data_IF_723626020405
#
_entry.id   IF_723626020405
#
_cell.length_a   1.000
_cell.length_b   1.000
_cell.length_c   1.000
_cell.angle_alpha   90.00
_cell.angle_beta   90.00
_cell.angle_gamma   90.00
#
_symmetry.space_group_name_H-M   'P 1'
#
loop_
_entity.id
_entity.type
_entity.pdbx_description
1 polymer ?
#
# COMPACT_ATOMS: atom_id res chain seq x y z
N UNK A 1 51.05 -19.27 1.52
CA UNK A 1 50.57 -17.87 1.11
C UNK A 1 49.37 -17.94 -0.11
N UNK A 2 48.06 -17.38 0.23
CA UNK A 2 47.32 -16.62 1.61
C UNK A 2 46.32 -17.24 1.93
N UNK A 3 46.13 -18.24 2.45
CA UNK A 3 45.01 -18.68 3.65
C UNK A 3 45.96 -18.56 5.04
N UNK A 4 47.33 -17.98 5.07
CA UNK A 4 47.86 -17.93 5.77
C UNK A 4 47.89 -16.36 6.61
N UNK A 5 46.98 -15.47 5.87
CA UNK A 5 47.43 -14.20 6.07
C UNK A 5 46.66 -13.42 6.74
N UNK A 6 45.21 -14.72 6.97
CA UNK A 6 44.34 -14.19 7.87
C UNK A 6 44.51 -14.62 8.74
N UNK A 7 45.31 -15.88 9.15
CA UNK A 7 45.62 -16.50 10.67
C UNK A 7 46.78 -15.60 11.10
N UNK A 8 47.60 -14.98 10.51
CA UNK A 8 48.43 -14.20 10.65
C UNK A 8 48.11 -12.87 11.54
N UNK A 9 46.94 -12.36 11.11
CA UNK A 9 46.18 -11.20 11.92
C UNK A 9 45.45 -11.28 12.86
N UNK A 10 45.36 -12.71 13.09
CA UNK A 10 44.33 -13.40 14.19
C UNK A 10 45.54 -13.56 15.60
N UNK A 11 46.44 -12.34 15.92
CA UNK A 11 47.64 -12.72 16.55
C UNK A 11 47.85 -13.96 17.31
N UNK A 12 48.93 -14.59 17.52
CA UNK A 12 49.11 -15.89 18.88
C UNK A 12 48.12 -15.33 20.11
N UNK A 13 47.24 -16.44 19.94
CA UNK A 13 46.58 -16.86 21.15
C UNK A 13 47.15 -17.59 22.41
N UNK A 14 47.99 -16.67 23.20
CA UNK A 14 49.01 -17.78 24.01
C UNK A 14 48.61 -18.58 25.02
N UNK A 15 48.95 -19.75 24.24
CA UNK A 15 48.65 -21.27 25.00
C UNK A 15 48.35 -20.91 26.39
N UNK A 16 49.17 -20.61 27.18
CA UNK A 16 49.06 -20.04 28.84
C UNK A 16 47.67 -19.67 29.45
N UNK A 17 46.97 -19.22 28.17
CA UNK A 17 45.69 -18.65 28.91
C UNK A 17 44.40 -19.72 28.62
N UNK A 18 45.08 -21.20 27.93
CA UNK A 18 43.92 -21.93 27.59
C UNK A 18 44.18 -22.83 28.43
N UNK A 19 45.31 -23.21 29.14
CA UNK A 19 45.08 -24.71 30.04
C UNK A 19 44.88 -24.33 31.39
N UNK A 20 44.60 -22.87 32.17
CA UNK A 20 43.93 -22.60 33.54
C UNK A 20 42.51 -22.69 33.90
N UNK A 21 41.56 -22.72 32.37
CA UNK A 21 40.44 -22.43 32.74
C UNK A 21 39.69 -24.15 32.23
N UNK A 22 39.90 -25.27 32.81
CA UNK A 22 39.68 -26.81 32.32
C UNK A 22 38.54 -26.46 33.62
N UNK A 23 37.14 -26.44 33.30
CA UNK A 23 36.44 -27.67 34.22
C UNK A 23 36.05 -28.75 33.66
N UNK A 24 35.76 -29.66 34.79
CA UNK A 24 35.65 -31.00 34.78
C UNK A 24 34.64 -31.06 33.58
N UNK A 25 34.56 -32.57 32.68
CA UNK A 25 34.02 -33.40 31.98
C UNK A 25 32.62 -33.23 32.07
N UNK A 26 31.50 -32.75 31.64
CA UNK A 26 30.35 -32.96 31.81
C UNK A 26 29.95 -32.58 29.72
N UNK A 27 29.10 -33.37 28.90
CA UNK A 27 28.37 -33.25 27.95
C UNK A 27 28.55 -32.80 27.00
N UNK A 28 29.34 -33.18 25.97
CA UNK A 28 29.76 -32.89 24.40
C UNK A 28 28.80 -32.44 23.54
N UNK A 29 27.58 -33.01 23.90
CA UNK A 29 26.67 -32.86 23.07
C UNK A 29 25.69 -31.35 22.92
N UNK A 30 26.03 -30.71 23.95
CA UNK A 30 25.49 -29.28 24.70
C UNK A 30 26.53 -28.23 23.56
N UNK A 31 27.56 -28.24 23.91
CA UNK A 31 28.51 -27.06 22.92
C UNK A 31 28.36 -28.00 21.28
N UNK A 32 27.93 -28.56 20.86
CA UNK A 32 27.74 -29.04 19.84
C UNK A 32 25.99 -28.29 19.64
N UNK A 33 24.87 -28.29 20.19
CA UNK A 33 23.99 -27.60 19.99
C UNK A 33 24.15 -25.89 20.27
N UNK A 34 25.25 -25.29 20.61
CA UNK A 34 25.20 -23.76 20.94
C UNK A 34 25.73 -23.37 19.49
N UNK A 35 26.60 -24.29 19.25
CA UNK A 35 27.55 -23.63 17.68
C UNK A 35 27.05 -24.18 16.61
N UNK A 36 25.99 -25.41 16.35
CA UNK A 36 24.67 -25.35 15.71
C UNK A 36 24.08 -24.04 15.67
N UNK A 37 23.14 -23.72 16.47
CA UNK A 37 22.35 -22.80 17.09
C UNK A 37 22.88 -21.34 16.52
N UNK A 38 24.23 -21.19 16.94
CA UNK A 38 24.98 -20.14 16.39
C UNK A 38 25.35 -19.72 14.77
N UNK A 39 25.58 -21.31 14.23
CA UNK A 39 25.18 -21.35 12.92
C UNK A 39 24.24 -20.94 12.15
N UNK A 40 23.35 -21.37 12.89
CA UNK A 40 21.58 -21.06 12.39
C UNK A 40 21.09 -20.01 12.19
N UNK A 41 21.58 -19.37 13.65
CA UNK A 41 21.28 -17.25 13.30
C UNK A 41 21.91 -16.70 12.65
N UNK A 42 23.63 -17.21 12.08
CA UNK A 42 24.50 -16.17 11.58
C UNK A 42 24.34 -16.61 9.78
N UNK A 43 23.62 -18.05 9.12
CA UNK A 43 22.99 -18.03 8.17
C UNK A 43 21.58 -17.22 8.61
N UNK A 44 20.89 -17.77 9.41
CA UNK A 44 19.37 -17.33 9.11
C UNK A 44 19.61 -15.55 8.68
N UNK A 45 20.52 -14.82 9.78
CA UNK A 45 20.55 -13.23 9.39
C UNK A 45 21.31 -12.94 7.87
N UNK A 46 22.42 -13.97 7.45
CA UNK A 46 23.06 -14.21 6.11
C UNK A 46 21.89 -14.41 5.18
N UNK A 47 21.13 -15.19 5.52
CA UNK A 47 20.04 -15.29 4.26
C UNK A 47 19.24 -14.14 4.21
N UNK A 48 18.69 -13.63 5.22
CA UNK A 48 17.60 -12.24 5.57
C UNK A 48 18.77 -11.23 4.54
N UNK A 49 19.85 -10.91 4.94
CA UNK A 49 20.30 -9.74 4.02
C UNK A 49 21.15 -9.91 2.63
N UNK A 50 21.37 -11.48 2.46
CA UNK A 50 21.65 -11.86 1.16
C UNK A 50 20.56 -12.15 -0.13
N UNK A 51 19.33 -12.40 0.74
CA UNK A 51 17.48 -12.15 0.23
C UNK A 51 16.67 -11.62 0.30
N UNK A 52 16.49 -10.41 0.58
CA UNK A 52 15.72 -9.94 1.06
C UNK A 52 14.32 -10.10 0.45
N UNK A 53 12.99 -9.80 1.46
CA UNK A 53 11.87 -10.40 0.92
C UNK A 53 11.16 -9.96 -0.38
N UNK A 54 10.26 -10.40 -0.90
CA UNK A 54 9.80 -9.57 -2.04
C UNK A 54 8.70 -7.85 -1.21
N UNK A 55 9.05 -6.96 -2.26
CA UNK A 55 8.36 -5.72 -1.81
C UNK A 55 6.81 -6.10 -1.40
N UNK A 56 6.22 -6.78 -1.70
CA UNK A 56 4.96 -7.19 -1.02
C UNK A 56 4.85 -7.90 0.30
N UNK A 57 6.25 -8.59 0.45
CA UNK A 57 6.20 -9.35 1.89
C UNK A 57 6.59 -8.00 2.55
N UNK A 58 7.65 -7.21 2.23
CA UNK A 58 7.66 -5.90 2.96
C UNK A 58 6.96 -5.00 3.54
N UNK A 59 6.15 -4.61 2.19
CA UNK A 59 5.16 -4.03 2.50
C UNK A 59 4.08 -4.64 3.41
N UNK A 60 3.31 -5.32 3.37
CA UNK A 60 2.40 -6.25 4.19
C UNK A 60 3.27 -6.20 5.71
N UNK A 61 4.33 -6.38 5.82
CA UNK A 61 4.71 -6.14 6.86
C UNK A 61 4.83 -4.81 7.86
N UNK A 62 5.47 -3.91 7.02
CA UNK A 62 5.76 -2.37 7.41
C UNK A 62 4.23 -2.03 7.60
N UNK A 63 3.34 -2.44 7.11
CA UNK A 63 1.75 -1.84 7.56
C UNK A 63 1.58 -2.72 8.58
N UNK A 64 1.09 -3.73 8.40
CA UNK A 64 0.79 -4.65 10.35
C UNK A 64 2.04 -4.11 11.43
N UNK A 65 2.51 -3.76 11.05
CA UNK A 65 3.92 -3.35 11.84
C UNK A 65 3.43 -1.68 12.71
N UNK A 66 3.19 -0.76 11.75
CA UNK A 66 2.70 0.85 11.93
C UNK A 66 1.53 0.97 11.66
N UNK A 67 0.56 0.07 11.35
CA UNK A 67 -0.92 0.07 12.77
C UNK A 67 -0.89 -0.41 13.78
N UNK A 68 0.36 -0.70 14.22
CA UNK A 68 0.34 -1.37 15.68
C UNK A 68 0.87 -0.78 16.63
N UNK A 69 1.48 0.71 16.25
CA UNK A 69 2.73 1.61 16.84
C UNK A 69 1.67 2.80 16.78
N UNK A 70 0.81 3.49 15.74
CA UNK A 70 -0.19 4.43 15.35
C UNK A 70 -1.36 4.59 16.50
N UNK A 71 -1.53 4.53 17.69
CA UNK A 71 -2.55 4.38 18.10
C UNK A 71 -2.69 5.86 19.26
N UNK A 72 -2.84 6.98 18.38
CA UNK A 72 -2.72 8.30 18.64
C UNK A 72 -2.13 9.31 17.45
N UNK A 73 -3.03 9.74 17.76
CA UNK A 73 -2.91 11.59 16.96
C UNK A 73 -1.62 11.75 16.46
N UNK A 74 -0.22 11.11 15.74
CA UNK A 74 0.26 12.07 15.26
C UNK A 74 0.04 12.09 13.87
N UNK A 75 -0.58 13.13 13.30
CA UNK A 75 -0.55 13.87 12.02
C UNK A 75 0.96 14.32 11.79
N UNK A 76 1.65 13.19 12.07
CA UNK A 76 2.82 13.42 10.59
C UNK A 76 2.32 13.59 9.59
N UNK A 77 2.92 15.18 9.31
CA UNK A 77 2.75 15.58 7.80
C UNK A 77 3.38 14.39 6.87
N UNK A 78 2.21 14.48 6.36
CA UNK A 78 1.70 13.39 5.10
C UNK A 78 2.41 14.26 4.02
N UNK A 79 3.79 14.59 3.72
CA UNK A 79 4.66 14.79 2.60
C UNK A 79 4.41 14.36 1.45
N UNK A 80 4.06 15.40 0.54
CA UNK A 80 3.76 14.62 -0.65
C UNK A 80 3.54 15.32 -1.59
N UNK A 81 4.06 14.52 -3.34
CA UNK A 81 4.91 15.18 -4.42
C UNK A 81 3.62 14.70 -5.60
N UNK A 82 3.63 15.73 -6.74
CA UNK A 82 3.16 15.69 -8.03
C UNK A 82 4.00 15.04 -8.89
N UNK A 83 3.85 14.17 -9.69
CA UNK A 83 4.73 13.65 -10.68
C UNK A 83 3.87 13.87 -11.55
N UNK A 84 5.02 14.12 -13.45
CA UNK A 84 4.00 14.03 -14.35
C UNK A 84 3.60 12.35 -14.92
N UNK A 85 3.03 11.87 -14.99
CA UNK A 85 1.79 10.35 -15.52
C UNK A 85 1.51 11.19 -16.61
N UNK A 86 1.87 10.36 -18.05
CA UNK A 86 1.06 10.75 -19.08
C UNK A 86 0.39 12.36 -19.34
N UNK A 87 -0.63 12.04 -20.01
CA UNK A 87 -1.58 13.60 -19.66
C UNK A 87 -1.67 14.20 -18.27
N UNK A 88 -1.48 13.48 -16.92
CA UNK A 88 -2.10 13.52 -15.54
C UNK A 88 -0.42 13.88 -15.05
N UNK A 89 -0.89 14.44 -13.54
CA UNK A 89 -0.16 14.34 -12.08
C UNK A 89 -0.46 13.53 -11.26
N UNK A 90 0.08 12.66 -11.30
CA UNK A 90 -0.02 11.46 -9.99
C UNK A 90 0.74 12.10 -8.89
N UNK A 91 -0.22 12.42 -7.49
CA UNK A 91 0.36 12.62 -6.15
C UNK A 91 0.50 11.20 -5.56
N UNK A 92 2.10 11.54 -4.71
CA UNK A 92 2.44 10.67 -4.21
C UNK A 92 2.67 10.77 -2.91
N UNK A 93 2.12 10.09 -1.88
CA UNK A 93 2.30 10.52 -0.21
C UNK A 93 3.55 9.27 -0.05
N UNK A 94 4.53 10.37 0.92
CA UNK A 94 5.39 9.44 1.57
C UNK A 94 5.39 8.63 2.26
N UNK A 95 6.00 7.53 2.47
CA UNK A 95 5.39 5.97 3.33
C UNK A 95 6.80 6.45 4.56
N UNK A 96 6.02 6.78 5.77
CA UNK A 96 7.19 7.16 6.84
C UNK A 96 8.07 6.15 7.27
N UNK A 97 9.02 6.65 8.24
CA UNK A 97 10.10 5.53 9.02
C UNK A 97 10.70 4.18 8.16
N UNK A 98 10.40 4.21 6.57
CA UNK A 98 11.52 3.10 6.12
C UNK A 98 12.79 3.26 5.72
N UNK A 99 13.54 2.51 6.09
CA UNK A 99 15.12 2.59 5.92
C UNK A 99 15.79 2.92 4.70
N UNK A 100 16.81 3.82 4.80
CA UNK A 100 17.45 3.93 3.55
C UNK A 100 18.00 2.62 3.25
N UNK A 101 18.59 2.09 3.74
CA UNK A 101 19.06 0.43 3.64
C UNK A 101 18.00 -0.62 3.05
N UNK A 102 17.01 -0.28 3.78
CA UNK A 102 15.66 -1.37 3.22
C UNK A 102 15.41 -1.09 1.71
N UNK A 103 16.26 0.44 1.46
CA UNK A 103 15.42 0.46 0.12
C UNK A 103 16.20 0.40 -0.59
N UNK A 104 17.18 0.32 -0.62
CA UNK A 104 18.42 -0.04 -1.35
C UNK A 104 18.30 -1.43 -2.25
N UNK A 105 17.48 -2.03 -1.54
CA UNK A 105 17.91 -3.32 -1.65
C UNK A 105 16.37 -3.27 -3.19
N UNK A 106 15.63 -2.67 -3.14
CA UNK A 106 14.43 -2.41 -3.55
C UNK A 106 14.58 -1.39 -4.71
N UNK A 107 15.45 -0.71 -5.17
CA UNK A 107 15.71 -0.30 -6.22
C UNK A 107 15.89 -0.44 -7.22
N UNK A 108 14.39 -0.36 -8.28
CA UNK A 108 14.57 -1.27 -9.60
C UNK A 108 15.36 -0.13 -10.26
N UNK A 109 15.24 -0.38 -12.39
CA UNK A 109 15.39 0.81 -13.27
C UNK A 109 14.62 2.63 -12.86
N UNK A 110 15.73 3.59 -13.51
CA UNK A 110 15.23 4.53 -13.79
C UNK A 110 14.03 5.13 -13.92
N UNK A 111 13.03 5.18 -13.47
CA UNK A 111 11.84 6.14 -14.04
C UNK A 111 12.53 7.45 -14.53
N UNK A 112 12.41 8.56 -14.20
CA UNK A 112 12.80 9.88 -14.38
C UNK A 112 13.27 10.57 -13.48
N UNK A 113 14.36 11.68 -13.70
CA UNK A 113 15.38 12.58 -13.55
C UNK A 113 14.48 13.91 -13.25
N UNK A 114 14.51 14.13 -12.14
CA UNK A 114 13.79 15.53 -12.59
C UNK A 114 14.92 16.26 -10.98
N UNK A 115 14.28 17.79 -11.22
CA UNK A 115 15.19 19.02 -10.24
C UNK A 115 15.42 18.09 -8.69
N UNK A 116 14.51 17.94 -8.26
CA UNK A 116 14.71 17.30 -6.72
C UNK A 116 15.72 15.92 -6.29
N UNK A 117 15.48 14.69 -7.61
CA UNK A 117 16.25 13.72 -7.91
C UNK A 117 15.73 12.92 -8.75
N UNK A 118 16.12 11.12 -8.52
CA UNK A 118 16.19 10.32 -9.10
C UNK A 118 15.19 9.66 -9.17
N UNK A 119 14.05 8.74 -9.52
CA UNK A 119 12.66 8.14 -9.65
C UNK A 119 13.13 7.12 -9.93
N UNK A 120 13.09 6.08 -9.19
CA UNK A 120 13.28 4.53 -9.61
C UNK A 120 12.16 3.61 -9.73
N UNK A 121 11.62 2.88 -10.07
CA UNK A 121 10.96 1.87 -9.76
C UNK A 121 10.95 0.76 -9.24
N UNK A 122 9.89 0.63 -8.28
CA UNK A 122 10.27 -0.89 -7.78
C UNK A 122 11.24 -1.92 -8.19
N UNK A 123 12.04 -2.40 -7.57
CA UNK A 123 12.86 -3.35 -8.54
C UNK A 123 11.72 -4.82 -8.75
N UNK A 124 12.27 -5.57 -10.45
CA UNK A 124 11.14 -6.36 -10.70
C UNK A 124 10.00 -5.89 -10.41
N UNK A 125 9.35 -4.77 -10.48
CA UNK A 125 8.42 -4.58 -11.00
C UNK A 125 7.76 -2.74 -12.14
N UNK A 126 7.44 -2.85 -13.22
CA UNK A 126 6.72 -2.16 -14.01
C UNK A 126 5.45 -1.70 -13.86
N UNK A 127 5.04 -1.41 -12.38
CA UNK A 127 3.91 -0.10 -12.21
C UNK A 127 4.68 0.56 -11.21
N UNK A 128 3.52 1.87 -11.22
CA UNK A 128 3.89 3.55 -10.87
C UNK A 128 3.38 3.60 -8.97
N UNK A 129 2.64 2.42 -9.03
CA UNK A 129 1.79 2.15 -7.48
C UNK A 129 2.89 2.59 -6.88
N UNK A 130 4.07 2.36 -6.54
CA UNK A 130 5.04 2.46 -5.63
C UNK A 130 6.35 3.53 -6.39
N UNK A 131 6.72 4.07 -5.84
CA UNK A 131 8.68 4.66 -6.72
C UNK A 131 9.37 4.80 -5.12
N UNK A 132 10.82 4.57 -5.54
CA UNK A 132 11.62 5.23 -4.68
C UNK A 132 12.29 6.16 -5.17
N UNK A 133 12.39 7.63 -4.39
CA UNK A 133 13.12 8.76 -4.85
C UNK A 133 14.42 8.83 -4.25
N UNK A 134 15.29 9.18 -4.94
CA UNK A 134 16.83 9.65 -4.30
C UNK A 134 16.76 11.28 -4.57
N UNK A 135 16.85 12.08 -3.22
CA UNK A 135 17.10 13.04 -3.44
C UNK A 135 18.58 13.36 -3.96
N UNK A 136 18.74 14.89 -4.76
CA UNK A 136 20.04 14.99 -5.03
C UNK A 136 20.99 15.74 -4.11
N UNK A 137 20.61 16.11 -3.20
CA UNK A 137 21.59 16.99 -2.03
C UNK A 137 22.70 15.65 -0.88
N UNK A 138 21.56 15.13 -0.22
CA UNK A 138 22.27 14.54 0.26
C UNK A 138 22.31 12.83 0.13
N UNK A 139 21.36 12.50 -0.95
CA UNK A 139 21.33 10.89 -1.35
C UNK A 139 20.27 10.03 -0.69
N UNK A 140 19.49 10.93 -0.06
CA UNK A 140 18.25 10.87 0.84
C UNK A 140 17.39 9.71 -0.01
N UNK A 141 17.04 8.43 0.35
CA UNK A 141 16.10 7.53 -0.18
C UNK A 141 14.55 7.73 0.55
N UNK A 142 13.40 7.83 -0.21
CA UNK A 142 12.13 8.12 0.30
C UNK A 142 11.24 6.73 -0.55
N UNK A 143 10.45 6.36 0.35
CA UNK A 143 9.52 5.54 -0.54
C UNK A 143 8.14 6.16 -0.60
N UNK A 144 7.50 6.36 -1.91
CA UNK A 144 6.29 6.89 -2.61
C UNK A 144 4.99 5.77 -2.81
N UNK A 145 3.91 6.12 -2.24
CA UNK A 145 2.73 5.54 -2.31
C UNK A 145 1.54 6.31 -3.20
N UNK A 146 1.31 5.90 -4.42
CA UNK A 146 0.36 6.78 -5.45
C UNK A 146 -0.73 6.83 -4.58
N UNK A 147 -1.18 7.81 -4.19
CA UNK A 147 -2.62 8.49 -4.03
C UNK A 147 -3.54 8.91 -5.00
N UNK A 148 -3.32 9.68 -5.52
CA UNK A 148 -4.66 10.78 -6.47
C UNK A 148 -4.09 10.54 -7.99
N UNK A 149 -4.97 11.29 -8.52
CA UNK A 149 -4.49 12.41 -9.83
C UNK A 149 -4.64 13.88 -9.57
N UNK A 150 -4.16 14.47 -10.00
CA UNK A 150 -4.26 15.67 -9.76
C UNK A 150 -4.44 16.97 -10.79
N UNK A 151 -4.44 18.04 -11.28
CA UNK A 151 -4.23 19.00 -12.30
C UNK A 151 -2.43 19.90 -11.68
N UNK A 152 -2.26 19.41 -10.46
CA UNK A 152 -1.17 20.07 -9.87
C UNK A 152 -1.80 21.62 -9.18
N UNK A 153 -1.40 21.70 -8.03
CA UNK A 153 -1.44 22.69 -7.77
C UNK A 153 -1.38 24.57 -8.68
N UNK A 154 -2.01 25.28 -8.66
CA UNK A 154 -1.78 26.12 -9.81
C UNK A 154 -2.05 27.24 -9.05
N UNK A 155 -0.88 28.29 -9.57
CA UNK A 155 -1.17 30.19 -9.05
C UNK A 155 -2.67 30.06 -9.83
N UNK A 156 -3.09 31.49 -9.24
CA UNK A 156 -4.28 32.46 -10.20
C UNK A 156 -3.61 32.58 -11.39
N UNK A 157 -2.42 32.80 -11.81
CA UNK A 157 -2.01 32.54 -13.60
C UNK A 157 -1.70 31.17 -14.25
N UNK A 158 -2.42 30.17 -13.82
CA UNK A 158 -2.42 28.78 -14.35
C UNK A 158 -1.01 28.29 -14.30
N UNK A 159 0.34 28.76 -13.26
CA UNK A 159 1.13 28.21 -13.65
C UNK A 159 1.16 27.26 -12.30
N UNK A 160 2.11 25.88 -12.48
CA UNK A 160 2.22 24.86 -11.86
C UNK A 160 3.15 25.03 -10.68
N UNK A 161 1.98 24.46 -8.77
CA UNK A 161 3.57 24.93 -7.79
C UNK A 161 3.69 23.32 -7.15
N UNK A 162 4.92 23.50 -7.12
CA UNK A 162 5.85 22.15 -6.63
C UNK A 162 5.27 22.76 -4.76
N UNK A 163 4.73 21.33 -4.67
CA UNK A 163 4.66 21.40 -2.93
C UNK A 163 5.00 20.85 -1.99
N UNK A 164 5.98 21.87 -0.87
CA UNK A 164 6.68 21.56 -0.26
C UNK A 164 5.65 21.73 1.11
N UNK A 165 5.79 21.16 1.93
CA UNK A 165 4.47 21.03 3.20
C UNK A 165 4.27 22.66 3.98
N UNK A 166 4.82 23.36 3.74
CA UNK A 166 4.79 24.22 5.00
C UNK A 166 3.40 25.61 4.53
N UNK A 167 2.56 25.43 3.97
CA UNK A 167 1.99 26.26 3.71
C UNK A 167 0.26 26.30 3.38
N UNK A 168 -0.56 25.44 3.71
CA UNK A 168 -2.10 24.96 3.36
C UNK A 168 -3.07 26.00 3.79
N UNK A 169 -2.80 26.78 4.94
CA UNK A 169 -3.85 27.68 5.63
C UNK A 169 -3.42 29.54 4.64
N UNK A 170 -2.50 29.69 3.81
CA UNK A 170 -2.04 31.24 3.51
C UNK A 170 -2.44 31.27 2.22
N UNK A 171 -2.37 30.28 1.12
CA UNK A 171 -2.73 29.93 -0.37
C UNK A 171 -3.83 29.88 -0.45
N UNK A 172 -4.23 31.14 -1.07
CA UNK A 172 -6.14 30.66 -1.64
C UNK A 172 -5.64 29.73 -2.94
N UNK A 173 -5.60 28.98 -2.41
CA UNK A 173 -5.42 27.99 -3.74
C UNK A 173 -6.89 27.59 -4.42
N UNK A 174 -6.86 27.95 -5.74
CA UNK A 174 -8.41 26.85 -6.31
C UNK A 174 -7.50 26.20 -6.83
N UNK A 175 -8.04 25.31 -6.33
CA UNK A 175 -8.22 23.93 -6.47
C UNK A 175 -8.98 23.60 -8.00
N UNK A 176 -8.40 23.11 -9.14
CA UNK A 176 -8.77 22.78 -10.50
C UNK A 176 -8.66 21.22 -10.45
N UNK A 177 -10.03 20.25 -9.86
CA UNK A 177 -10.22 18.86 -9.82
C UNK A 177 -9.80 18.77 -11.16
N UNK A 178 -8.51 17.46 -11.73
CA UNK A 178 -8.75 16.58 -12.76
C UNK A 178 -9.92 15.83 -12.71
N UNK A 179 -10.84 15.38 -13.77
CA UNK A 179 -11.60 14.92 -13.81
C UNK A 179 -11.13 13.62 -15.07
N UNK A 180 -10.71 12.44 -14.57
CA UNK A 180 -10.11 11.21 -14.97
C UNK A 180 -11.38 10.18 -14.65
N UNK A 181 -11.52 9.69 -16.04
CA UNK A 181 -11.75 7.97 -15.43
C UNK A 181 -10.96 7.36 -14.73
N UNK A 182 -11.21 5.81 -13.81
CA UNK A 182 -10.29 5.24 -13.05
C UNK A 182 -9.41 4.49 -14.29
N UNK A 183 -9.65 4.37 -15.52
CA UNK A 183 -9.05 3.39 -16.39
C UNK A 183 -7.46 4.41 -16.42
N UNK A 184 -6.98 5.60 -16.70
CA UNK A 184 -5.97 6.44 -16.56
C UNK A 184 -5.26 5.89 -15.33
N UNK A 185 -5.85 5.59 -14.18
CA UNK A 185 -5.43 4.90 -12.73
C UNK A 185 -4.94 3.52 -13.29
N UNK A 186 -5.82 2.43 -13.48
CA UNK A 186 -5.41 1.03 -13.34
C UNK A 186 -4.65 0.74 -14.39
N UNK A 187 -4.63 1.58 -15.89
CA UNK A 187 -3.86 1.00 -16.67
C UNK A 187 -2.33 2.03 -16.46
N UNK A 188 -2.23 2.93 -16.21
CA UNK A 188 -0.87 4.14 -16.00
C UNK A 188 0.04 3.79 -14.88
N UNK A 189 -0.93 3.37 -13.42
CA UNK A 189 -0.80 3.56 -12.18
C UNK A 189 0.04 2.03 -12.23
N UNK A 190 -1.06 1.21 -12.28
CA UNK A 190 -1.24 -0.44 -11.85
C UNK A 190 -0.71 -1.44 -13.03
N UNK A 191 -0.88 -0.78 -14.12
CA UNK A 191 -0.18 -1.74 -15.19
C UNK A 191 -1.92 -2.64 -15.85
N UNK A 192 -2.63 -2.27 -15.01
CA UNK A 192 -3.85 -2.87 -15.41
C UNK A 192 -4.29 -2.67 -17.17
N UNK A 193 -4.06 -3.16 -18.02
CA UNK A 193 -4.68 -3.39 -19.16
C UNK A 193 -6.11 -3.63 -19.82
N UNK A 194 -6.06 -4.62 -19.15
CA UNK A 194 -7.49 -5.31 -19.69
C UNK A 194 -7.93 -6.18 -18.29
N UNK A 195 -8.77 -6.89 -18.68
CA UNK A 195 -9.70 -7.56 -17.68
C UNK A 195 -9.00 -9.31 -17.77
N UNK A 196 -8.29 -9.80 -19.06
CA UNK A 196 -7.68 -10.42 -18.61
C UNK A 196 -6.55 -10.30 -17.66
N UNK A 197 -5.96 -9.42 -17.08
CA UNK A 197 -4.99 -9.29 -16.22
C UNK A 197 -5.51 -9.15 -15.19
N UNK A 198 -6.60 -9.57 -14.59
CA UNK A 198 -7.62 -9.59 -13.20
C UNK A 198 -7.43 -11.32 -12.39
N UNK A 199 -7.07 -11.47 -11.68
CA UNK A 199 -7.20 -12.80 -11.50
C UNK A 199 -8.58 -13.16 -10.77
N UNK A 200 -8.54 -11.93 -9.63
CA UNK A 200 -10.00 -12.40 -9.13
C UNK A 200 -9.80 -10.33 -8.57
N UNK A 201 -11.29 -10.31 -7.59
CA UNK A 201 -11.59 -9.26 -7.18
C UNK A 201 -12.24 -9.80 -5.16
N UNK A 202 -11.34 -9.32 -4.50
CA UNK A 202 -12.18 -9.78 -2.86
C UNK A 202 -12.59 -8.29 -2.14
N UNK A 203 -14.03 -8.67 -1.87
CA UNK A 203 -14.85 -8.25 -1.66
C UNK A 203 -14.79 -8.78 0.06
N UNK A 204 -14.36 -7.26 0.83
CA UNK A 204 -14.49 -7.45 2.44
C UNK A 204 -15.57 -6.46 2.96
N UNK A 205 -15.91 -6.39 3.95
CA UNK A 205 -17.03 -5.37 4.80
C UNK A 205 -16.25 -4.25 5.24
N UNK A 206 -16.20 -3.13 4.88
CA UNK A 206 -15.55 -1.88 5.42
C UNK A 206 -15.23 -1.66 7.21
N UNK A 207 -13.80 -1.96 7.54
CA UNK A 207 -13.45 -2.07 8.97
C UNK A 207 -13.77 -0.61 9.57
N UNK A 208 -14.81 0.11 9.51
CA UNK A 208 -15.37 1.57 10.12
C UNK A 208 -15.38 0.64 11.53
N UNK A 209 -14.19 0.38 12.47
CA UNK A 209 -14.39 -0.05 13.88
C UNK A 209 -14.42 1.29 14.44
N UNK A 210 -15.43 1.43 14.75
CA UNK A 210 -16.29 3.21 15.65
C UNK A 210 -17.21 3.22 16.71
N UNK A 211 -17.57 1.55 16.60
CA UNK A 211 -17.98 1.28 18.41
C UNK A 211 -18.61 -0.20 18.47
N UNK A 212 -18.89 -0.67 19.77
CA UNK A 212 -18.59 -1.78 19.92
C UNK A 212 -20.09 -2.66 19.13
N UNK A 213 -21.12 -1.69 18.62
CA UNK A 213 -22.15 -2.23 17.80
C UNK A 213 -22.33 -2.92 16.52
N UNK A 214 -20.56 -2.62 15.73
CA UNK A 214 -20.38 -3.07 14.48
C UNK A 214 -19.82 -4.26 14.01
N UNK A 215 -19.57 -4.91 15.50
CA UNK A 215 -18.97 -6.42 15.58
C UNK A 215 -20.24 -7.16 15.38
N UNK A 216 -21.41 -6.32 16.09
CA UNK A 216 -22.79 -7.51 15.62
C UNK A 216 -23.36 -6.93 14.00
N UNK A 217 -23.10 -6.21 13.16
CA UNK A 217 -23.58 -5.31 12.04
C UNK A 217 -22.78 -6.67 11.13
N UNK A 218 -21.84 -6.67 10.91
CA UNK A 218 -20.75 -7.51 10.01
C UNK A 218 -21.03 -9.61 10.20
N UNK A 219 -21.64 -9.59 11.24
CA UNK A 219 -21.47 -11.01 11.25
C UNK A 219 -21.75 -12.23 10.38
N UNK A 220 -22.66 -11.43 9.48
CA UNK A 220 -23.32 -12.72 8.65
C UNK A 220 -22.83 -11.91 6.93
N UNK A 221 -21.63 -10.81 6.88
CA UNK A 221 -21.02 -10.42 5.63
C UNK A 221 -20.05 -10.75 5.78
N UNK A 222 -20.04 -12.24 4.94
CA UNK A 222 -18.66 -12.47 4.57
C UNK A 222 -18.03 -12.49 3.76
N UNK A 223 -16.00 -12.09 3.51
CA UNK A 223 -15.50 -12.09 2.50
C UNK A 223 -15.80 -12.43 1.51
N UNK A 224 -16.15 -12.21 0.23
CA UNK A 224 -16.21 -12.41 -1.18
C UNK A 224 -15.02 -12.64 -1.98
N UNK A 225 -14.96 -13.74 -2.52
CA UNK A 225 -14.10 -13.80 -3.59
C UNK A 225 -14.19 -14.37 -5.35
N UNK A 226 -14.83 -12.92 -5.73
CA UNK A 226 -15.24 -13.04 -7.26
C UNK A 226 -13.93 -13.45 -7.85
N UNK A 227 -14.56 -14.43 -9.24
CA UNK A 227 -13.75 -15.51 -9.64
C UNK A 227 -14.34 -15.56 -11.25
N UNK A 228 -15.36 -15.21 -11.29
CA UNK A 228 -16.27 -15.46 -12.35
C UNK A 228 -16.05 -14.10 -12.94
N UNK A 229 -16.06 -14.57 -14.45
CA UNK A 229 -15.56 -13.57 -15.46
C UNK A 229 -16.78 -12.36 -15.67
N UNK A 230 -18.42 -12.87 -15.47
CA UNK A 230 -18.71 -11.68 -15.61
C UNK A 230 -19.41 -10.54 -14.75
N UNK A 231 -18.94 -11.11 -13.53
CA UNK A 231 -19.11 -10.01 -12.22
C UNK A 231 -17.74 -8.88 -12.53
N UNK A 232 -16.91 -9.87 -13.27
CA UNK A 232 -15.31 -9.03 -13.07
C UNK A 232 -15.70 -7.84 -14.11
N UNK A 233 -15.64 -8.61 -15.41
CA UNK A 233 -16.29 -7.55 -16.37
C UNK A 233 -17.34 -6.90 -16.13
N UNK A 234 -18.08 -6.60 -15.39
CA UNK A 234 -19.06 -5.74 -15.03
C UNK A 234 -18.68 -4.87 -14.22
N UNK A 235 -17.81 -4.96 -13.08
CA UNK A 235 -16.90 -4.33 -12.03
C UNK A 235 -16.13 -3.35 -12.69
N UNK A 236 -15.04 -4.21 -13.41
CA UNK A 236 -13.93 -3.62 -14.40
C UNK A 236 -14.79 -2.42 -14.95
N UNK A 237 -15.74 -2.54 -15.87
CA UNK A 237 -16.37 -1.94 -16.59
C UNK A 237 -16.93 -0.57 -15.98
N UNK A 238 -17.62 -0.91 -14.94
CA UNK A 238 -18.25 -0.11 -14.27
C UNK A 238 -17.06 1.23 -13.71
N UNK A 239 -15.83 1.02 -13.54
CA UNK A 239 -14.97 1.46 -12.55
C UNK A 239 -14.48 2.61 -13.74
N UNK A 240 -13.85 1.84 -15.21
CA UNK A 240 -13.13 2.33 -16.15
C UNK A 240 -14.48 2.98 -16.40
N UNK A 241 -15.24 3.09 -16.58
CA UNK A 241 -16.07 4.71 -16.85
C UNK A 241 -16.81 4.98 -16.27
N UNK A 242 -16.29 5.29 -14.33
CA UNK A 242 -17.02 6.37 -14.06
C UNK A 242 -15.22 7.17 -13.59
N UNK A 243 -16.30 8.27 -13.52
CA UNK A 243 -15.57 9.84 -13.29
C UNK A 243 -14.70 9.25 -12.06
N UNK A 244 -13.94 10.02 -11.36
CA UNK A 244 -13.09 10.45 -10.22
C UNK A 244 -12.76 11.67 -10.43
N UNK A 245 -13.22 12.30 -9.33
CA UNK A 245 -13.36 13.88 -8.32
C UNK A 245 -11.91 13.60 -7.08
N UNK A 246 -11.55 14.53 -7.10
CA UNK A 246 -10.25 14.42 -5.94
C UNK A 246 -10.46 15.14 -4.79
N UNK A 247 -12.26 15.99 -4.92
CA UNK A 247 -12.47 15.94 -3.88
C UNK A 247 -14.72 16.14 -3.73
N UNK A 248 -14.80 15.31 -3.39
CA UNK A 248 -16.57 15.61 -3.78
C UNK A 248 -17.37 15.74 -2.10
N UNK A 249 -18.68 16.81 -2.26
CA UNK A 249 -18.61 16.72 -0.74
C UNK A 249 -19.67 15.73 -0.76
N UNK A 250 -19.99 14.64 0.24
CA UNK A 250 -21.17 13.53 0.16
C UNK A 250 -22.49 14.09 -0.01
N UNK A 251 -23.26 13.77 -1.00
CA UNK A 251 -24.69 13.80 -1.34
C UNK A 251 -24.89 12.86 -0.27
N UNK A 252 -26.00 12.94 0.49
CA UNK A 252 -26.92 12.05 1.43
C UNK A 252 -27.03 10.81 0.97
N UNK A 253 -27.30 9.93 2.06
CA UNK A 253 -27.38 8.69 1.32
C UNK A 253 -28.61 7.96 0.44
N UNK A 254 -28.75 8.33 -0.90
CA UNK A 254 -29.73 8.03 -1.74
C UNK A 254 -30.43 6.44 -1.67
N UNK A 255 -29.94 5.65 -0.89
CA UNK A 255 -30.09 4.26 -0.35
C UNK A 255 -29.90 4.13 1.03
N UNK A 256 -30.87 2.79 1.56
CA UNK A 256 -30.89 2.49 2.84
C UNK A 256 -30.35 0.76 2.99
N UNK A 257 -29.29 1.01 3.23
CA UNK A 257 -28.83 -0.79 3.11
C UNK A 257 -29.43 -0.94 4.99
N UNK A 258 -29.80 -1.89 5.29
CA UNK A 258 -29.94 -2.47 6.18
C UNK A 258 -30.20 -4.04 6.74
N UNK A 259 -29.42 -4.79 7.40
CA UNK A 259 -30.30 -6.21 7.86
C UNK A 259 -31.42 -5.92 8.44
N UNK A 260 -32.28 -7.06 8.37
CA UNK A 260 -33.22 -7.98 9.14
C UNK A 260 -32.76 -8.33 10.00
N UNK A 261 -33.23 -7.65 11.53
CA UNK A 261 -33.00 -8.70 12.61
C UNK A 261 -33.80 -9.60 12.67
N UNK A 262 -34.00 -10.77 13.52
CA UNK A 262 -34.68 -11.80 14.12
C UNK A 262 -36.15 -11.80 14.55
N UNK A 263 -36.29 -10.35 14.88
CA UNK A 263 -37.08 -10.02 16.06
C UNK A 263 -38.31 -9.07 15.01
N UNK A 264 -37.87 -9.03 13.52
CA UNK A 264 -38.54 -8.46 12.56
C UNK A 264 -38.02 -6.48 12.64
N UNK A 265 -37.14 -6.04 13.23
CA UNK A 265 -36.64 -4.94 13.48
C UNK A 265 -35.29 -5.21 12.16
N UNK A 266 -34.98 -3.23 11.82
CA UNK A 266 -34.04 -3.25 11.22
C UNK A 266 -32.73 -3.05 11.75
N UNK A 267 -31.92 -3.48 11.69
CA UNK A 267 -30.51 -3.14 11.88
C UNK A 267 -29.76 -1.73 11.59
N UNK A 268 -28.71 -1.34 11.80
CA UNK A 268 -28.09 0.13 11.69
C UNK A 268 -27.76 0.09 10.50
N UNK A 269 -27.84 0.82 9.77
CA UNK A 269 -27.16 1.12 7.63
C UNK A 269 -25.71 0.22 7.40
N UNK A 270 -25.89 -0.52 6.58
CA UNK A 270 -24.42 -0.89 6.39
C UNK A 270 -24.27 -0.87 4.78
N UNK A 271 -23.13 -1.94 4.23
CA UNK A 271 -23.72 -1.52 2.82
C UNK A 271 -22.11 -1.07 2.25
N UNK A 272 -21.14 -0.21 2.97
CA UNK A 272 -19.88 -0.31 2.80
C UNK A 272 -19.51 -1.82 2.68
N UNK A 273 -18.63 -1.86 1.49
CA UNK A 273 -17.42 -2.66 1.48
C UNK A 273 -16.06 -2.10 1.06
N UNK A 274 -14.73 -2.91 0.74
CA UNK A 274 -13.61 -2.68 0.46
C UNK A 274 -13.36 -3.70 -0.20
N UNK A 275 -12.61 -3.34 -1.55
CA UNK A 275 -12.46 -3.88 -3.07
C UNK A 275 -10.88 -3.82 -2.76
N UNK A 276 -10.50 -5.32 -3.06
CA UNK A 276 -9.33 -5.51 -3.62
C UNK A 276 -8.95 -6.26 -5.13
N UNK A 277 -8.61 -5.53 -5.81
CA UNK A 277 -8.26 -6.27 -7.40
C UNK A 277 -6.86 -7.01 -7.49
N UNK A 278 -6.83 -7.78 -7.56
CA UNK A 278 -5.76 -9.02 -7.58
C UNK A 278 -5.51 -9.71 -9.19
N UNK A 279 -4.20 -9.28 -9.84
CA UNK A 279 -3.50 -9.10 -10.86
C UNK A 279 -3.26 -10.66 -11.10
N UNK A 280 -2.48 -10.84 -12.09
CA UNK A 280 -1.97 -12.44 -12.61
C UNK A 280 -0.01 -12.58 -12.23
N UNK A 281 -0.37 -11.29 -12.05
CA UNK A 281 1.57 -10.87 -11.60
C UNK A 281 1.83 -11.01 -10.62
N UNK A 282 0.54 -10.58 -9.61
CA UNK A 282 0.78 -11.30 -7.90
C UNK A 282 0.32 -9.39 -7.54
N UNK A 283 0.60 -8.31 -8.37
CA UNK A 283 0.16 -7.04 -7.98
C UNK A 283 -1.10 -6.90 -7.74
N UNK A 284 -1.69 -6.28 -6.27
CA UNK A 284 -2.64 -6.23 -5.59
C UNK A 284 -2.97 -4.59 -6.04
N UNK A 285 -4.27 -4.35 -6.29
CA UNK A 285 -4.66 -2.74 -6.70
C UNK A 285 -5.53 -2.61 -5.21
N UNK A 286 -5.11 -2.29 -4.19
CA UNK A 286 -5.79 -1.92 -2.78
C UNK A 286 -6.70 -0.91 -2.63
N UNK A 287 -7.86 -1.28 -1.88
CA UNK A 287 -8.26 -0.26 -1.30
C UNK A 287 -9.46 0.94 -2.22
N UNK A 288 -10.03 0.37 -3.03
CA UNK A 288 -11.26 0.73 -3.77
C UNK A 288 -12.35 0.45 -2.70
N UNK A 289 -13.14 1.59 -1.73
CA UNK A 289 -13.97 1.95 -1.00
C UNK A 289 -15.15 1.56 -1.90
N UNK A 290 -16.60 0.98 -1.81
CA UNK A 290 -17.82 1.02 -2.16
C UNK A 290 -18.51 1.23 -1.28
N UNK A 291 -19.52 2.68 -1.45
CA UNK A 291 -20.62 2.81 0.08
C UNK A 291 -21.54 2.68 -1.25
N UNK A 292 -22.63 1.56 -0.67
CA UNK A 292 -23.82 1.30 -1.50
C UNK A 292 -24.75 2.28 -0.74
N UNK A 293 -25.32 3.15 0.07
CA UNK A 293 -25.43 3.92 0.20
C UNK A 293 -25.77 5.44 -0.49
N UNK A 294 -24.61 5.89 -0.96
CA UNK A 294 -24.36 6.61 -1.63
C UNK A 294 -24.24 6.14 -3.18
N UNK A 295 -24.25 5.21 -3.93
CA UNK A 295 -23.65 4.49 -4.88
C UNK A 295 -22.51 4.98 -5.21
N UNK A 296 -21.52 5.08 -4.95
CA UNK A 296 -20.36 5.72 -5.36
C UNK A 296 -18.82 4.79 -4.65
N UNK A 297 -17.77 5.26 -5.77
CA UNK A 297 -16.47 4.38 -5.28
C UNK A 297 -15.44 5.30 -4.91
N UNK A 298 -14.82 4.82 -3.55
CA UNK A 298 -13.50 6.26 -3.54
C UNK A 298 -12.24 5.45 -3.18
N UNK A 299 -11.15 5.96 -3.73
CA UNK A 299 -10.38 5.35 -3.98
C UNK A 299 -9.04 6.31 -3.54
N UNK A 300 -8.11 6.13 -2.03
CA UNK A 300 -6.98 7.04 -2.46
C UNK A 300 -7.61 8.38 -1.99
N UNK A 301 -8.34 9.03 -1.32
CA UNK A 301 -9.23 10.36 -1.33
C UNK A 301 -9.91 11.13 -2.52
N UNK A 302 -9.94 10.21 -3.51
CA UNK A 302 -10.99 10.32 -4.74
C UNK A 302 -11.86 9.75 -4.77
N UNK A 303 -13.42 10.46 -4.86
CA UNK A 303 -14.39 10.07 -5.57
C UNK A 303 -15.19 9.58 -6.60
N UNK A 304 -15.50 8.53 -6.83
CA UNK A 304 -16.30 8.71 -8.00
C UNK A 304 -17.60 9.78 -8.13
N UNK A 305 -18.15 9.76 -9.61
CA UNK A 305 -19.55 9.55 -9.99
C UNK A 305 -20.21 9.28 -9.23
N UNK A 306 -21.43 9.61 -8.89
CA UNK A 306 -22.49 8.87 -8.18
C UNK A 306 -23.09 8.12 -9.55
N UNK A 307 -23.35 6.42 -9.37
CA UNK A 307 -23.62 5.38 -10.34
C UNK A 307 -24.99 5.71 -10.39
N UNK A 308 -25.59 5.24 -11.09
CA UNK A 308 -26.74 4.73 -11.41
C UNK A 308 -27.41 3.84 -10.89
N UNK A 309 -29.12 3.82 -10.35
CA UNK A 309 -29.68 3.19 -9.56
C UNK A 309 -29.64 1.39 -9.94
N UNK A 310 -29.55 1.15 -11.24
CA UNK A 310 -29.57 0.04 -11.74
C UNK A 310 -27.87 -0.72 -11.84
N UNK A 311 -27.00 0.33 -11.76
CA UNK A 311 -25.74 0.01 -11.41
C UNK A 311 -25.20 -0.32 -9.99
N UNK A 312 -26.19 0.61 -9.14
CA UNK A 312 -25.73 0.45 -7.96
C UNK A 312 -26.64 -1.08 -7.43
N UNK A 313 -27.74 -1.44 -7.96
CA UNK A 313 -28.70 -2.85 -7.73
C UNK A 313 -27.46 -3.97 -8.13
N UNK A 314 -26.97 -3.80 -9.57
CA UNK A 314 -26.30 -4.81 -9.86
C UNK A 314 -25.49 -5.04 -9.38
N UNK A 315 -24.55 -4.07 -8.69
CA UNK A 315 -23.49 -4.63 -7.75
C UNK A 315 -23.89 -4.70 -6.23
N UNK A 316 -24.67 -4.45 -5.89
CA UNK A 316 -25.19 -5.19 -4.37
C UNK A 316 -25.71 -6.24 -4.69
N UNK A 317 -26.35 -6.62 -5.64
CA UNK A 317 -26.47 -8.39 -6.21
C UNK A 317 -25.19 -9.15 -6.02
N UNK A 318 -24.00 -8.92 -6.88
CA UNK A 318 -22.85 -9.01 -6.66
C UNK A 318 -22.02 -9.42 -5.55
N UNK A 319 -22.08 -8.21 -4.63
CA UNK A 319 -21.89 -8.15 -3.37
C UNK A 319 -22.45 -9.03 -1.97
N UNK A 320 -23.90 -9.44 -2.91
CA UNK A 320 -24.77 -9.46 -1.48
C UNK A 320 -25.15 -8.12 -0.76
N UNK A 321 -25.43 -7.16 -0.76
CA UNK A 321 -25.92 -6.14 0.06
C UNK A 321 -27.26 -5.92 -0.25
N UNK A 322 -28.17 -6.75 0.42
CA UNK A 322 -29.83 -6.24 0.76
C UNK A 322 -30.41 -5.45 1.08
#
# INVERSE_FOLDING_TARGET
>A
MKSEEILMALGDVDERYVEESAPKKKNSALKWGSLAAGLLLVCGIAVHLLYPPSFETFLARYEKGYYRESSGYELNALMGIGIPVGNHFAFYLNVPHVKQSTLEHYIGEVYAEYENGIWYYIKDKDTLAYLISKEKDDGTLYLWKFDSFSRGFRNHDGTLIDVYEEQFEHLNLDWELDTCTYEPIFSSIYGLECIEDIEKIIVKPSDVRDSDTLELIWKDFEEKTLTDRESIQMLYTLLCDTVAYSNYGKEANRFLYRFSEENGGYGPPCGICELSIVLMDGTVIELIRYDANVGAFQHSGTYSALLSEEAVHALNEIFGIE
#
